data_IF_345446979472
#
_entry.id   IF_345446979472
#
_cell.length_a   1.000
_cell.length_b   1.000
_cell.length_c   1.000
_cell.angle_alpha   90.00
_cell.angle_beta   90.00
_cell.angle_gamma   90.00
#
_symmetry.space_group_name_H-M   'P 1'
#
loop_
_entity.id
_entity.type
_entity.pdbx_description
1 polymer ?
#
# COMPACT_ATOMS: atom_id res chain seq x y z
N UNK A 1 -15.60 10.49 6.78
CA UNK A 1 -15.44 10.04 5.27
C UNK A 1 -17.05 9.58 5.29
N UNK A 2 -17.57 10.10 4.28
CA UNK A 2 -19.04 9.76 3.62
C UNK A 2 -18.77 9.64 2.17
N UNK A 3 -18.88 8.09 2.14
CA UNK A 3 -18.82 7.68 0.57
C UNK A 3 -20.14 6.91 0.73
N UNK A 4 -21.19 6.63 1.26
CA UNK A 4 -22.56 6.24 1.56
C UNK A 4 -22.69 6.83 -0.08
N UNK A 5 -24.15 5.40 -0.80
CA UNK A 5 -24.71 5.57 -2.08
C UNK A 5 -24.44 5.96 -2.41
N UNK A 6 -23.40 5.70 -3.17
CA UNK A 6 -22.30 5.72 -4.50
C UNK A 6 -22.39 4.51 -5.26
N UNK A 7 -21.52 4.56 -6.22
CA UNK A 7 -21.05 3.47 -7.34
C UNK A 7 -19.66 2.71 -6.94
N UNK A 8 -19.19 2.78 -5.81
CA UNK A 8 -18.10 2.10 -5.72
C UNK A 8 -18.07 0.59 -5.68
N UNK A 9 -17.00 0.52 -6.71
CA UNK A 9 -16.96 -1.43 -6.95
C UNK A 9 -15.82 -1.92 -6.45
N UNK A 10 -14.72 -1.22 -5.97
CA UNK A 10 -13.54 -1.93 -5.43
C UNK A 10 -12.92 -0.84 -4.73
N UNK A 11 -12.06 -0.96 -3.36
CA UNK A 11 -11.86 0.12 -2.63
C UNK A 11 -10.13 -0.54 -2.64
N UNK A 12 -8.93 0.16 -3.08
CA UNK A 12 -7.80 0.24 -2.79
C UNK A 12 -6.63 0.78 -2.21
N UNK A 13 -5.75 1.06 -2.48
CA UNK A 13 -4.89 2.15 -1.38
C UNK A 13 -5.19 3.70 -1.25
N UNK A 14 -6.49 4.44 -2.08
CA UNK A 14 -6.97 5.50 -1.62
C UNK A 14 -7.60 6.09 -0.58
N UNK A 15 -6.91 5.49 0.34
CA UNK A 15 -7.23 6.36 2.09
C UNK A 15 -5.85 6.36 2.53
N UNK A 16 -4.96 5.84 2.29
CA UNK A 16 -3.57 5.58 2.82
C UNK A 16 -3.14 6.84 3.43
N UNK A 17 -3.25 8.11 3.03
CA UNK A 17 -2.88 9.29 3.44
C UNK A 17 -3.85 10.50 3.98
N UNK A 18 -5.30 9.18 4.77
CA UNK A 18 -5.65 9.65 5.33
C UNK A 18 -5.39 9.28 7.20
N UNK A 19 -4.48 10.18 8.02
CA UNK A 19 -3.85 9.41 8.99
C UNK A 19 -4.98 9.58 10.07
N UNK A 20 -5.85 11.14 9.84
CA UNK A 20 -6.61 11.56 11.13
C UNK A 20 -7.99 10.64 10.53
N UNK A 21 -8.22 9.79 10.02
CA UNK A 21 -9.84 9.46 9.54
C UNK A 21 -10.43 8.45 10.96
N UNK A 22 -11.65 8.73 11.73
CA UNK A 22 -12.03 8.09 12.73
C UNK A 22 -13.48 7.13 12.77
N UNK A 23 -14.33 8.14 11.08
CA UNK A 23 -15.49 7.55 10.53
C UNK A 23 -15.05 7.15 9.17
N UNK A 24 -15.77 5.70 9.03
CA UNK A 24 -15.45 5.57 7.16
C UNK A 24 -16.97 4.95 7.02
N UNK A 25 -17.79 5.69 6.09
CA UNK A 25 -19.04 5.51 5.58
C UNK A 25 -18.72 4.74 3.96
N UNK A 26 -19.31 3.60 3.87
CA UNK A 26 -18.74 3.03 2.56
C UNK A 26 -19.92 1.98 2.00
N UNK A 27 -21.05 2.13 2.54
CA UNK A 27 -22.26 1.39 3.12
C UNK A 27 -23.28 1.72 1.56
N UNK A 28 -24.20 0.75 0.68
CA UNK A 28 -24.96 1.12 -0.42
C UNK A 28 -24.13 1.72 -1.59
N UNK A 29 -23.35 0.46 -1.52
CA UNK A 29 -22.06 0.98 -3.00
C UNK A 29 -22.00 -0.43 -3.24
N UNK A 30 -21.28 -0.97 -4.46
CA UNK A 30 -21.47 -1.95 -5.23
C UNK A 30 -19.95 -2.52 -4.61
N UNK A 31 -19.23 -2.33 -3.78
CA UNK A 31 -17.55 -3.18 -3.36
C UNK A 31 -18.15 -4.57 -3.54
N UNK A 32 -16.92 -4.97 -4.26
CA UNK A 32 -17.32 -6.32 -4.46
C UNK A 32 -15.38 -7.06 -4.03
N UNK A 33 -14.41 -6.44 -3.69
CA UNK A 33 -13.33 -6.23 -3.65
C UNK A 33 -12.33 -5.13 -2.95
N UNK A 34 -12.25 -5.64 -1.71
CA UNK A 34 -11.27 -4.22 -0.64
C UNK A 34 -10.04 -5.00 -0.64
N UNK A 35 -8.98 -4.68 -0.92
CA UNK A 35 -7.04 -4.46 -1.18
C UNK A 35 -6.84 -4.62 0.34
N UNK A 36 -5.89 -5.98 1.28
CA UNK A 36 -5.37 -5.78 2.27
C UNK A 36 -4.97 -5.03 2.91
N UNK A 37 -4.47 -3.63 2.55
CA UNK A 37 -3.44 -2.85 2.78
C UNK A 37 -4.45 -1.61 2.78
N UNK A 38 -5.64 -1.88 2.03
CA UNK A 38 -6.20 -0.50 1.98
C UNK A 38 -6.84 0.54 3.04
N UNK A 39 -6.89 -0.27 4.38
CA UNK A 39 -7.01 0.81 5.61
C UNK A 39 -5.87 0.63 6.54
N UNK A 40 -4.51 0.41 6.02
CA UNK A 40 -3.35 -0.37 6.78
C UNK A 40 -3.02 1.26 7.54
N UNK A 41 -3.00 2.08 7.10
CA UNK A 41 -2.63 3.44 7.43
C UNK A 41 -3.86 4.25 8.40
N UNK A 42 -5.01 3.96 8.66
CA UNK A 42 -5.80 4.46 9.18
C UNK A 42 -6.30 4.26 10.78
N UNK A 43 -4.85 4.08 11.49
CA UNK A 43 -4.81 4.12 12.86
C UNK A 43 -5.66 4.42 13.47
N UNK A 44 -6.44 5.52 13.32
CA UNK A 44 -7.65 6.61 14.21
C UNK A 44 -8.47 6.28 13.78
N UNK A 45 -8.95 5.22 12.80
CA UNK A 45 -10.46 4.89 12.29
C UNK A 45 -10.82 3.74 13.64
N UNK A 46 -12.30 4.11 14.48
CA UNK A 46 -12.94 3.58 15.10
C UNK A 46 -14.50 3.14 14.41
N UNK A 47 -14.94 3.60 13.17
CA UNK A 47 -15.90 3.26 13.03
C UNK A 47 -15.88 3.09 11.08
N UNK A 48 -16.28 1.80 11.05
CA UNK A 48 -16.16 1.48 9.52
C UNK A 48 -17.58 1.05 9.37
N UNK A 49 -18.08 1.60 7.93
CA UNK A 49 -19.66 0.88 7.59
C UNK A 49 -19.48 0.24 6.32
N UNK A 50 -19.89 -0.83 5.93
CA UNK A 50 -19.69 -1.47 4.58
C UNK A 50 -20.99 -2.00 4.41
N UNK A 51 -22.16 -2.26 5.38
CA UNK A 51 -23.63 -2.65 5.06
C UNK A 51 -23.73 -2.50 3.41
N UNK A 52 -24.15 -3.37 2.77
CA UNK A 52 -25.46 -3.34 1.42
C UNK A 52 -24.39 -3.08 0.63
N UNK A 53 -23.18 -4.25 0.25
CA UNK A 53 -22.48 -4.01 -0.67
C UNK A 53 -22.62 -5.65 -1.67
N UNK A 54 -21.23 -6.01 -2.06
CA UNK A 54 -21.10 -7.21 -2.84
C UNK A 54 -19.76 -8.01 -2.50
N UNK A 55 -19.58 -7.81 -0.63
CA UNK A 55 -18.55 -8.32 -0.54
C UNK A 55 -18.76 -9.61 -0.23
N UNK A 56 -17.76 -10.89 -0.71
CA UNK A 56 -18.16 -12.38 -0.28
C UNK A 56 -17.06 -13.04 0.54
N UNK A 57 -15.83 -12.14 0.63
CA UNK A 57 -14.91 -12.38 2.39
C UNK A 57 -14.49 -10.73 1.78
N UNK A 58 -13.53 -10.77 3.46
CA UNK A 58 -12.38 -9.93 3.64
C UNK A 58 -10.93 -10.45 3.87
N UNK A 59 -10.16 -9.47 4.15
CA UNK A 59 -9.04 -10.37 3.76
C UNK A 59 -8.52 -10.05 5.53
N UNK A 60 -7.94 -10.60 6.10
CA UNK A 60 -7.93 -11.06 7.41
C UNK A 60 -6.94 -9.46 7.97
N UNK A 61 -5.72 -9.41 7.29
CA UNK A 61 -4.77 -7.84 7.72
C UNK A 61 -5.60 -6.85 7.72
N UNK A 62 -7.21 -6.81 7.06
CA UNK A 62 -8.02 -5.29 6.78
C UNK A 62 -8.40 -4.88 8.09
N UNK A 63 -8.86 -5.91 8.89
CA UNK A 63 -9.64 -5.85 10.36
C UNK A 63 -8.58 -5.96 11.51
N UNK A 64 -7.68 -6.77 11.32
CA UNK A 64 -6.55 -6.72 12.47
C UNK A 64 -5.49 -5.71 12.32
N UNK A 65 -5.22 -4.98 11.47
CA UNK A 65 -4.18 -3.85 11.73
C UNK A 65 -5.03 -2.64 12.04
N UNK A 66 -6.23 -2.15 13.02
CA UNK A 66 -6.96 -1.29 13.15
C UNK A 66 -7.72 -0.98 14.41
N UNK A 67 -6.08 -0.34 15.24
CA UNK A 67 -5.95 -0.73 17.10
C UNK A 67 -7.30 0.00 17.61
N UNK A 68 -7.69 0.94 16.82
CA UNK A 68 -8.94 1.54 17.44
C UNK A 68 -10.32 1.51 16.77
N UNK A 69 -10.20 0.48 16.35
CA UNK A 69 -11.75 0.04 15.42
C UNK A 69 -12.81 -0.52 16.54
N UNK A 70 -13.67 0.32 16.49
CA UNK A 70 -15.15 0.15 17.77
C UNK A 70 -16.08 -0.31 16.75
N UNK A 71 -16.42 0.02 15.99
CA UNK A 71 -18.07 -0.87 15.65
C UNK A 71 -17.31 -1.28 13.68
N UNK A 72 -18.05 -1.82 13.39
CA UNK A 72 -18.03 -2.54 12.41
C UNK A 72 -19.41 -3.25 11.97
N UNK A 73 -19.91 -2.39 10.45
CA UNK A 73 -21.16 -3.03 9.83
C UNK A 73 -20.93 -4.10 8.64
N UNK A 74 -21.07 -4.99 8.52
CA UNK A 74 -21.10 -5.94 7.36
C UNK A 74 -22.26 -6.29 7.32
N UNK A 75 -23.78 -6.18 7.68
CA UNK A 75 -25.12 -6.78 7.17
C UNK A 75 -25.11 -6.52 5.44
N UNK A 76 -26.30 -7.37 4.96
CA UNK A 76 -26.39 -7.36 3.63
C UNK A 76 -25.15 -6.97 2.87
N UNK A 77 -24.24 -8.21 2.93
CA UNK A 77 -23.31 -9.05 1.66
C UNK A 77 -23.26 -10.55 1.86
N UNK A 78 -23.27 -10.57 0.48
CA UNK A 78 -23.51 -12.26 0.52
C UNK A 78 -21.95 -12.48 0.95
N UNK A 79 -21.41 -12.87 1.88
CA UNK A 79 -20.87 -13.42 2.84
C UNK A 79 -20.95 -15.38 2.32
N UNK A 80 -19.49 -15.44 1.82
CA UNK A 80 -19.13 -16.62 2.05
C UNK A 80 -18.35 -17.35 3.16
N UNK A 81 -18.72 -18.81 3.49
CA UNK A 81 -18.31 -18.97 4.99
C UNK A 81 -17.33 -19.88 4.77
N UNK A 82 -16.48 -19.93 3.80
CA UNK A 82 -15.09 -20.67 3.38
C UNK A 82 -14.07 -20.73 4.28
N UNK A 83 -12.56 -21.51 3.83
CA UNK A 83 -11.51 -21.42 4.23
C UNK A 83 -10.66 -19.45 4.37
N UNK A 84 -11.44 -18.90 3.66
CA UNK A 84 -10.71 -17.39 3.33
C UNK A 84 -11.15 -17.05 4.50
N UNK A 85 -12.33 -17.58 5.36
CA UNK A 85 -13.62 -16.60 6.12
C UNK A 85 -13.55 -17.35 7.67
N UNK A 86 -12.56 -18.08 7.69
CA UNK A 86 -12.00 -18.87 9.18
C UNK A 86 -11.76 -18.27 10.10
N UNK A 87 -10.81 -17.11 9.76
CA UNK A 87 -10.07 -16.23 10.56
C UNK A 87 -10.95 -15.23 11.20
N UNK A 88 -12.53 -14.77 10.56
CA UNK A 88 -13.12 -14.10 11.45
C UNK A 88 -14.02 -14.33 12.77
N UNK A 89 -14.34 -15.78 12.93
CA UNK A 89 -14.55 -15.93 13.85
C UNK A 89 -14.19 -16.17 15.40
N UNK A 90 -12.56 -16.38 14.59
CA UNK A 90 -11.17 -16.66 15.92
C UNK A 90 -11.31 -15.10 16.55
N UNK A 91 -11.45 -14.27 15.57
CA UNK A 91 -10.82 -12.47 15.80
C UNK A 91 -12.43 -12.12 16.31
N UNK A 92 -13.86 -12.18 16.05
CA UNK A 92 -14.45 -11.96 16.99
C UNK A 92 -14.49 -12.29 18.24
N UNK A 93 -14.01 -13.54 18.72
CA UNK A 93 -13.84 -13.93 20.09
C UNK A 93 -13.21 -13.39 20.37
N UNK A 94 -11.90 -12.68 19.97
CA UNK A 94 -11.31 -12.20 20.89
C UNK A 94 -11.46 -10.03 20.55
N UNK A 95 -12.33 -9.47 20.17
CA UNK A 95 -12.52 -8.40 19.42
C UNK A 95 -13.57 -7.65 20.65
N UNK A 96 -12.84 -6.41 20.80
CA UNK A 96 -13.96 -5.49 22.28
C UNK A 96 -14.60 -4.89 21.93
N UNK A 97 -14.70 -4.80 20.50
CA UNK A 97 -15.68 -3.81 19.62
C UNK A 97 -17.08 -4.42 19.46
N UNK A 98 -17.77 -3.95 18.84
CA UNK A 98 -19.25 -4.23 18.32
C UNK A 98 -19.13 -4.36 16.92
N UNK A 99 -19.27 -5.54 16.40
CA UNK A 99 -19.66 -5.88 14.45
C UNK A 99 -20.97 -6.34 14.70
N UNK A 100 -21.63 -5.92 13.50
CA UNK A 100 -23.05 -6.05 12.80
C UNK A 100 -23.03 -6.96 11.64
N UNK A 101 -23.80 -8.12 11.53
CA UNK A 101 -24.02 -8.48 10.19
C UNK A 101 -22.73 -9.49 10.29
N UNK A 102 -23.10 -10.78 9.08
CA UNK A 102 -21.84 -11.29 9.11
C UNK A 102 -22.15 -12.83 10.21
N UNK A 103 -22.78 -14.14 9.85
CA UNK A 103 -23.04 -14.85 11.13
C UNK A 103 -22.52 -16.01 10.03
N UNK A 104 -20.53 -16.25 10.44
CA UNK A 104 -20.70 -17.22 9.82
C UNK A 104 -20.45 -18.64 11.12
N UNK A 105 -21.37 -19.34 11.25
CA UNK A 105 -21.56 -20.55 12.35
C UNK A 105 -20.59 -21.36 11.86
N UNK A 106 -19.32 -21.30 12.32
CA UNK A 106 -18.89 -22.99 12.84
C UNK A 106 -18.74 -23.70 13.95
N UNK A 107 -19.46 -24.55 13.56
CA UNK A 107 -19.68 -26.02 14.46
C UNK A 107 -18.09 -26.22 15.28
N UNK A 108 -17.57 -25.41 15.93
CA UNK A 108 -16.66 -26.32 16.85
C UNK A 108 -17.43 -27.17 17.68
N UNK A 109 -16.64 -28.80 17.28
CA UNK A 109 -17.83 -29.85 18.39
C UNK A 109 -17.76 -29.23 19.44
N UNK A 110 -18.92 -29.01 20.47
CA UNK A 110 -18.41 -29.10 22.09
C UNK A 110 -17.66 -29.80 22.32
N UNK A 111 -16.73 -29.57 23.44
CA UNK A 111 -15.94 -30.52 23.85
C UNK A 111 -14.33 -31.23 22.96
N UNK A 112 -14.11 -30.38 22.08
CA UNK A 112 -12.40 -30.62 21.04
C UNK A 112 -11.93 -29.28 21.33
N UNK A 113 -10.78 -29.51 21.62
CA UNK A 113 -9.50 -28.47 21.56
C UNK A 113 -9.72 -27.77 20.17
N UNK A 114 -9.16 -26.45 20.25
CA UNK A 114 -8.71 -25.80 18.64
C UNK A 114 -7.66 -26.71 17.75
N UNK A 115 -7.40 -28.14 18.78
CA UNK A 115 -5.91 -28.89 18.12
C UNK A 115 -6.72 -30.11 17.12
N UNK A 116 -8.03 -30.50 18.31
CA UNK A 116 -8.51 -31.67 18.23
C UNK A 116 -9.85 -31.69 16.51
N UNK A 117 -9.80 -30.15 16.23
CA UNK A 117 -10.40 -29.75 15.44
C UNK A 117 -9.66 -30.09 13.46
N UNK A 118 -8.42 -29.70 13.98
CA UNK A 118 -7.53 -30.00 13.10
C UNK A 118 -6.89 -32.07 12.40
N UNK A 119 -7.50 -32.76 13.28
CA UNK A 119 -7.21 -34.22 13.44
C UNK A 119 -8.27 -35.13 13.02
N UNK A 120 -9.40 -34.29 12.87
CA UNK A 120 -11.08 -34.90 12.72
C UNK A 120 -11.93 -34.34 11.50
N UNK A 121 -10.78 -35.07 10.09
CA UNK A 121 -11.64 -35.43 9.25
C UNK A 121 -12.94 -34.73 8.40
N UNK A 122 -13.63 -33.65 9.17
CA UNK A 122 -14.83 -33.52 8.86
C UNK A 122 -14.74 -32.02 8.60
N UNK A 123 -13.67 -31.08 8.98
CA UNK A 123 -13.36 -29.67 8.53
C UNK A 123 -12.35 -30.16 6.96
N UNK A 124 -12.69 -30.16 6.20
CA UNK A 124 -12.30 -29.96 4.75
C UNK A 124 -11.14 -29.02 4.89
N UNK A 125 -10.09 -29.77 4.52
CA UNK A 125 -8.38 -29.33 3.91
C UNK A 125 -8.67 -28.06 3.57
N UNK A 126 -8.17 -26.82 4.76
CA UNK A 126 -7.69 -25.55 4.62
C UNK A 126 -6.19 -25.65 4.58
N UNK A 127 -5.74 -26.16 3.19
CA UNK A 127 -4.17 -26.22 3.27
C UNK A 127 -4.12 -24.41 3.13
N UNK A 128 -3.08 -24.01 3.71
CA UNK A 128 -2.40 -22.69 3.43
C UNK A 128 -2.08 -22.61 2.40
N UNK A 129 -2.33 -21.67 0.91
CA UNK A 129 -1.88 -22.00 -0.53
C UNK A 129 -0.29 -21.43 -0.26
N UNK A 130 0.13 -22.48 -0.21
CA UNK A 130 2.48 -21.33 -0.66
C UNK A 130 1.91 -20.15 -1.21
N UNK A 131 1.80 -19.57 -1.63
CA UNK A 131 2.08 -18.09 -2.11
C UNK A 131 1.05 -16.92 -1.15
N UNK A 132 0.56 -16.45 -0.42
CA UNK A 132 0.05 -15.56 -0.22
C UNK A 132 0.90 -14.39 0.00
N UNK A 133 2.22 -14.25 -0.50
CA UNK A 133 2.71 -13.29 -0.26
C UNK A 133 2.76 -12.61 -1.53
N UNK A 134 1.85 -12.50 -2.16
CA UNK A 134 1.92 -11.26 -3.30
C UNK A 134 1.29 -10.24 -3.19
N UNK A 135 2.79 -9.48 -3.43
CA UNK A 135 2.15 -7.99 -2.88
C UNK A 135 0.79 -6.96 -3.74
N UNK A 136 -0.08 -6.83 -2.68
CA UNK A 136 -0.79 -5.54 -2.60
C UNK A 136 -0.18 -5.33 -1.48
N UNK A 137 0.67 -4.87 -1.74
CA UNK A 137 1.46 -3.56 -0.36
C UNK A 137 1.04 -2.29 -1.54
N UNK A 138 0.55 -1.06 -0.78
CA UNK A 138 0.48 -0.10 -1.13
C UNK A 138 1.79 0.78 -1.12
N UNK A 139 2.07 0.38 -2.25
CA UNK A 139 3.51 0.91 -2.54
C UNK A 139 3.24 2.48 -1.98
N UNK A 140 3.95 3.03 -1.18
CA UNK A 140 4.39 4.40 -1.02
C UNK A 140 5.23 4.93 -2.05
N UNK A 141 5.02 5.69 -3.22
CA UNK A 141 5.75 6.20 -3.93
C UNK A 141 5.86 7.28 -3.14
N UNK A 142 6.87 7.03 -2.40
CA UNK A 142 7.81 8.30 -1.38
C UNK A 142 8.18 9.40 -2.43
N UNK A 143 7.48 10.27 -2.53
CA UNK A 143 8.07 11.66 -2.80
C UNK A 143 8.98 12.14 -2.02
N UNK A 144 10.05 10.82 -1.01
CA UNK A 144 11.13 11.32 -0.40
C UNK A 144 11.97 10.40 -1.09
N UNK A 145 12.49 10.02 -1.77
CA UNK A 145 13.22 9.33 -2.54
C UNK A 145 13.82 10.25 -4.05
N UNK A 146 14.21 11.47 -3.93
CA UNK A 146 15.27 12.27 -4.29
C UNK A 146 16.78 11.14 -3.94
N UNK A 147 16.71 10.09 -4.96
CA UNK A 147 17.61 9.41 -5.17
C UNK A 147 18.72 10.68 -5.63
N UNK A 148 19.39 11.06 -5.26
CA UNK A 148 20.46 11.90 -5.53
C UNK A 148 21.05 10.75 -7.12
N UNK A 149 20.89 11.14 -8.27
CA UNK A 149 21.65 10.32 -8.86
C UNK A 149 22.93 10.40 -9.24
N UNK A 150 23.30 9.36 -8.28
CA UNK A 150 24.95 9.28 -7.91
C UNK A 150 25.00 8.00 -9.07
N UNK A 151 25.22 7.87 -10.20
CA UNK A 151 26.78 6.86 -10.49
C UNK A 151 26.67 7.41 -12.54
N UNK A 152 26.98 8.66 -12.47
CA UNK A 152 27.70 8.79 -13.84
C UNK A 152 28.82 8.00 -14.12
N UNK A 153 29.06 7.25 -14.77
CA UNK A 153 30.37 5.96 -14.57
C UNK A 153 31.61 6.78 -14.99
N UNK A 154 32.47 6.19 -13.97
CA UNK A 154 33.81 6.40 -13.72
C UNK A 154 34.34 7.33 -15.18
N UNK A 155 34.19 6.85 -16.45
CA UNK A 155 34.47 7.12 -17.91
C UNK A 155 34.18 8.71 -18.49
N UNK A 156 32.82 9.23 -17.82
CA UNK A 156 32.30 10.59 -17.83
C UNK A 156 33.00 11.80 -17.36
N UNK A 157 33.39 11.19 -16.07
CA UNK A 157 33.96 11.98 -15.22
C UNK A 157 35.46 12.63 -15.59
N UNK A 158 35.97 11.88 -16.30
CA UNK A 158 37.70 11.98 -17.01
C UNK A 158 37.17 12.83 -18.20
N UNK A 159 36.41 12.46 -19.04
CA UNK A 159 35.96 13.54 -20.11
C UNK A 159 35.38 15.06 -19.60
N UNK A 160 34.76 14.98 -18.76
CA UNK A 160 34.14 16.51 -18.36
C UNK A 160 35.59 17.05 -17.76
N UNK A 161 36.45 16.30 -17.26
CA UNK A 161 37.54 17.17 -16.30
C UNK A 161 38.56 17.18 -17.63
N UNK A 162 38.55 16.34 -18.58
CA UNK A 162 39.72 16.86 -20.22
C UNK A 162 38.91 17.76 -20.62
N UNK A 163 37.53 17.93 -20.85
CA UNK A 163 36.96 19.15 -21.80
C UNK A 163 37.13 20.41 -20.84
N UNK A 164 36.84 20.58 -19.33
CA UNK A 164 37.16 21.97 -19.03
C UNK A 164 38.17 22.16 -18.32
N UNK A 165 39.63 21.22 -18.14
CA UNK A 165 41.03 21.32 -18.92
C UNK A 165 41.49 21.93 -20.10
N UNK A 166 41.27 21.34 -20.85
CA UNK A 166 41.39 21.99 -22.08
C UNK A 166 40.53 23.42 -22.47
N UNK A 167 39.11 23.80 -22.46
CA UNK A 167 38.61 24.72 -22.17
C UNK A 167 39.10 25.82 -21.36
N UNK A 168 39.87 26.00 -20.01
CA UNK A 168 40.95 26.79 -19.29
C UNK A 168 41.90 26.80 -19.79
N UNK A 169 42.69 25.76 -20.42
CA UNK A 169 44.00 26.09 -22.06
C UNK A 169 43.48 27.14 -22.61
N UNK A 170 42.67 27.04 -23.34
CA UNK A 170 42.52 27.93 -24.41
C UNK A 170 41.88 29.41 -23.77
N UNK A 171 40.95 29.74 -22.63
CA UNK A 171 40.88 30.73 -22.26
C UNK A 171 42.53 31.49 -21.33
N UNK A 172 43.34 30.61 -21.21
CA UNK A 172 44.59 30.98 -20.39
C UNK A 172 45.32 31.43 -21.52
N UNK A 173 45.45 30.67 -22.27
CA UNK A 173 46.26 31.18 -23.76
C UNK A 173 45.74 32.74 -24.33
N UNK A 174 44.77 33.16 -24.55
CA UNK A 174 44.02 34.04 -24.59
C UNK A 174 44.41 35.07 -23.36
N UNK A 175 44.76 34.82 -22.55
CA UNK A 175 45.02 35.48 -20.91
C UNK A 175 46.58 35.93 -20.84
N UNK A 176 47.42 35.29 -21.38
CA UNK A 176 48.75 35.28 -21.62
C UNK A 176 49.44 36.02 -23.20
N UNK A 177 48.54 36.04 -24.38
CA UNK A 177 48.74 36.57 -25.43
C UNK A 177 48.31 37.93 -25.66
N UNK A 178 48.75 38.91 -24.57
CA UNK A 178 48.98 40.47 -24.80
C UNK A 178 50.28 40.98 -24.31
N UNK A 179 51.24 40.71 -24.82
CA UNK A 179 52.15 41.98 -25.61
C UNK A 179 53.75 41.34 -25.91
N UNK A 180 53.18 42.62 -26.98
CA UNK A 180 54.61 42.05 -28.36
C UNK A 180 54.02 41.74 -29.41
N UNK A 181 54.63 42.01 -30.26
CA UNK A 181 55.18 43.54 -30.63
C UNK A 181 54.70 43.68 -32.61
N UNK A 182 54.71 44.93 -32.76
CA UNK A 182 54.74 45.07 -34.22
C UNK A 182 54.66 44.81 -35.41
N UNK A 183 54.39 45.43 -36.63
CA UNK A 183 54.29 46.86 -37.47
C UNK A 183 53.57 47.01 -37.79
N UNK A 184 52.95 48.30 -38.29
CA UNK A 184 52.76 48.96 -39.89
C UNK A 184 51.20 47.98 -40.61
N UNK A 185 50.27 48.56 -40.82
CA UNK A 185 49.84 49.65 -41.61
C UNK A 185 49.94 49.30 -43.40
N UNK A 186 48.91 49.76 -44.22
CA UNK A 186 48.80 49.81 -45.54
C UNK A 186 48.58 48.87 -46.57
N UNK A 187 47.15 48.55 -46.92
CA UNK A 187 46.97 48.78 -48.70
C UNK A 187 47.06 47.38 -49.04
N UNK A 188 46.10 46.78 -49.90
CA UNK A 188 45.74 45.81 -50.51
C UNK A 188 45.62 44.30 -50.35
#
# INVERSE_FOLDING_TARGET
MHLEANRITRVNCSFNRLLNLRKLYLNNNHISSISHAAFSHLKKLQFLHLNKNNLSSLPKRLLAELPKLKYVFLSHNPWNCDCKMLWFPTWIATYEGAVEGMQCAFTVLHNQTLLDVFTHGELISCSVPPGLASADRCEETDVNTAGMPHAISDKLLWITLAWCAWHLAEILDKSFSGHGSDVSAFFL
#
